data_IF_118572190559
#
_entry.id   IF_118572190559
#
_cell.length_a   1.000
_cell.length_b   1.000
_cell.length_c   1.000
_cell.angle_alpha   90.00
_cell.angle_beta   90.00
_cell.angle_gamma   90.00
#
_symmetry.space_group_name_H-M   'P 1'
#
loop_
_entity.id
_entity.type
_entity.pdbx_description
1 polymer ?
#
# COMPACT_ATOMS: atom_id res chain seq x y z
N UNK A 1 21.81 13.60 1.87
CA UNK A 1 22.83 12.98 2.43
C UNK A 1 22.49 11.76 2.52
N UNK A 2 21.19 10.79 2.60
CA UNK A 2 20.89 9.79 3.15
C UNK A 2 21.87 8.74 2.34
N UNK A 3 21.45 8.81 1.03
CA UNK A 3 21.73 7.62 0.01
C UNK A 3 23.33 7.55 -0.10
N UNK A 4 23.60 8.95 0.18
CA UNK A 4 25.48 9.07 -0.41
C UNK A 4 26.00 7.99 0.82
N UNK A 5 25.59 8.64 2.25
CA UNK A 5 25.82 7.69 3.18
C UNK A 5 25.50 5.84 3.30
N UNK A 6 24.53 5.44 2.41
CA UNK A 6 24.43 4.02 2.21
C UNK A 6 24.99 3.29 1.15
N UNK A 7 25.51 3.97 -0.09
CA UNK A 7 26.23 3.81 -1.10
C UNK A 7 27.90 3.64 -1.09
N UNK A 8 28.32 4.49 0.16
CA UNK A 8 29.77 4.60 1.00
C UNK A 8 29.69 3.95 2.04
N UNK A 9 28.77 3.23 3.03
CA UNK A 9 29.36 2.55 3.82
C UNK A 9 29.15 2.90 5.12
N UNK A 10 28.71 4.56 5.31
CA UNK A 10 29.07 5.12 6.19
C UNK A 10 28.32 5.05 7.20
N UNK A 11 28.16 4.26 8.10
CA UNK A 11 27.69 4.15 9.40
C UNK A 11 28.29 4.21 10.76
N UNK A 12 27.91 4.48 11.94
CA UNK A 12 29.05 4.90 13.46
C UNK A 12 27.80 4.10 14.29
N UNK A 13 28.42 3.44 15.25
CA UNK A 13 27.76 2.53 16.77
C UNK A 13 28.19 3.87 17.55
N UNK A 14 28.05 5.16 17.62
CA UNK A 14 28.05 6.25 17.77
C UNK A 14 26.68 6.82 18.64
N UNK A 15 26.14 6.42 19.86
CA UNK A 15 24.65 6.54 20.18
C UNK A 15 24.62 6.00 21.75
N UNK A 16 23.61 6.87 22.27
CA UNK A 16 23.06 6.05 23.62
C UNK A 16 22.52 5.09 23.36
N UNK A 17 21.87 5.06 22.05
CA UNK A 17 21.09 3.43 21.95
C UNK A 17 22.24 2.62 21.47
N UNK A 18 22.98 2.87 21.34
CA UNK A 18 24.21 1.96 21.14
C UNK A 18 25.06 1.33 22.24
N UNK A 19 25.30 2.11 23.05
CA UNK A 19 25.85 1.90 24.47
C UNK A 19 26.02 0.70 24.90
N UNK A 20 24.77 -0.10 25.52
CA UNK A 20 24.04 -0.80 25.71
C UNK A 20 24.35 -2.71 24.97
N UNK A 21 24.39 -2.30 23.64
CA UNK A 21 24.61 -3.12 22.77
C UNK A 21 25.99 -3.79 22.55
N UNK A 22 26.66 -5.21 23.28
CA UNK A 22 27.58 -6.14 23.31
C UNK A 22 28.10 -5.75 21.75
N UNK A 23 29.76 -5.68 21.98
CA UNK A 23 30.39 -5.07 20.89
C UNK A 23 30.76 -6.40 19.99
N UNK A 24 30.30 -7.52 20.34
CA UNK A 24 30.02 -8.83 19.61
C UNK A 24 29.07 -8.48 18.26
N UNK A 25 27.54 -7.91 18.52
CA UNK A 25 26.70 -7.72 18.08
C UNK A 25 27.24 -6.69 16.57
N UNK A 26 27.91 -5.10 17.71
CA UNK A 26 28.46 -4.38 16.43
C UNK A 26 29.45 -4.83 15.78
N UNK A 27 30.10 -6.09 16.06
CA UNK A 27 31.28 -6.35 14.92
C UNK A 27 30.40 -7.34 14.02
N UNK A 28 29.09 -7.87 14.50
CA UNK A 28 28.89 -8.77 13.42
C UNK A 28 27.95 -7.99 12.13
N UNK A 29 26.94 -6.87 12.85
CA UNK A 29 26.31 -5.94 11.74
C UNK A 29 27.45 -5.52 10.88
N UNK A 30 28.76 -5.09 11.45
CA UNK A 30 29.78 -4.57 10.38
C UNK A 30 29.73 -5.33 9.69
N UNK A 31 30.60 -6.55 9.61
CA UNK A 31 30.80 -7.66 8.90
C UNK A 31 29.78 -7.62 8.00
N UNK A 32 28.24 -7.69 8.01
CA UNK A 32 26.97 -7.26 7.16
C UNK A 32 27.25 -6.80 6.44
N UNK A 33 27.21 -5.22 6.76
CA UNK A 33 27.39 -3.79 6.43
C UNK A 33 28.36 -3.25 5.61
N UNK A 34 29.06 -4.28 4.87
CA UNK A 34 30.10 -4.36 3.67
C UNK A 34 29.97 -3.98 2.07
N UNK A 35 30.32 -2.63 2.12
CA UNK A 35 29.72 -2.06 0.64
C UNK A 35 30.29 -3.20 -0.83
N UNK A 36 31.58 -4.26 -0.51
CA UNK A 36 32.26 -5.23 -1.38
C UNK A 36 31.42 -6.15 -0.68
N UNK A 37 31.15 -6.96 -1.35
CA UNK A 37 29.93 -7.94 -1.55
C UNK A 37 30.77 -9.42 -1.40
N UNK A 38 31.77 -9.13 -2.07
CA UNK A 38 33.10 -10.39 -1.79
C UNK A 38 33.49 -10.82 -0.09
N UNK A 39 33.50 -9.69 0.53
CA UNK A 39 33.96 -9.36 1.91
C UNK A 39 32.86 -9.44 2.97
N UNK A 40 31.68 -9.25 2.47
CA UNK A 40 30.05 -9.89 3.34
C UNK A 40 30.26 -10.85 3.78
N UNK A 41 29.88 -11.02 4.79
CA UNK A 41 29.70 -12.29 5.79
C UNK A 41 28.59 -13.11 5.08
N UNK A 42 28.77 -14.34 4.66
CA UNK A 42 27.49 -15.03 4.50
C UNK A 42 26.60 -15.96 5.35
N UNK A 43 25.35 -16.27 5.17
CA UNK A 43 24.50 -16.81 5.96
C UNK A 43 25.25 -17.91 6.95
N UNK A 44 25.81 -18.56 6.18
CA UNK A 44 26.50 -19.91 7.09
C UNK A 44 27.81 -19.49 8.02
N UNK A 45 28.29 -18.15 7.45
CA UNK A 45 28.99 -18.03 8.31
C UNK A 45 29.09 -17.01 9.81
N UNK A 46 28.01 -16.46 9.04
CA UNK A 46 26.96 -15.63 10.05
C UNK A 46 26.44 -15.98 10.79
N UNK A 47 25.72 -17.84 10.87
CA UNK A 47 25.26 -18.38 11.95
C UNK A 47 26.73 -18.76 12.47
N UNK A 48 27.77 -19.10 12.22
CA UNK A 48 29.02 -19.43 12.91
C UNK A 48 29.29 -18.05 14.06
N UNK A 49 29.05 -16.93 13.85
CA UNK A 49 29.34 -16.08 14.25
C UNK A 49 29.16 -16.05 16.28
N UNK A 50 30.35 -15.92 16.85
CA UNK A 50 30.27 -16.09 18.63
C UNK A 50 28.57 -15.45 19.19
N UNK A 51 28.31 -13.89 18.06
CA UNK A 51 26.75 -13.57 18.70
C UNK A 51 26.03 -14.66 18.68
N UNK A 52 25.89 -15.74 17.79
CA UNK A 52 24.66 -16.75 17.70
C UNK A 52 25.01 -18.03 18.66
N UNK A 53 26.12 -18.06 18.90
CA UNK A 53 27.16 -19.51 19.83
C UNK A 53 26.57 -18.81 21.35
N UNK A 54 26.91 -18.12 21.65
CA UNK A 54 26.44 -17.19 22.90
C UNK A 54 24.66 -17.42 23.18
N UNK A 55 24.17 -17.25 22.19
CA UNK A 55 23.09 -17.28 22.39
C UNK A 55 22.02 -18.69 22.36
N UNK A 56 22.59 -19.88 21.95
CA UNK A 56 22.73 -21.40 21.82
C UNK A 56 22.31 -22.08 22.83
N UNK A 57 22.77 -20.99 24.11
CA UNK A 57 22.63 -21.38 25.31
C UNK A 57 20.54 -21.16 25.47
N UNK A 58 20.02 -21.19 24.48
CA UNK A 58 18.48 -21.13 24.43
C UNK A 58 18.15 -22.58 25.18
N UNK A 59 18.06 -22.88 26.49
CA UNK A 59 17.77 -24.14 27.16
C UNK A 59 16.41 -24.13 26.46
N UNK A 60 15.67 -25.38 26.24
CA UNK A 60 14.23 -25.97 25.05
C UNK A 60 13.12 -25.00 26.08
N UNK A 61 12.82 -23.86 25.80
CA UNK A 61 11.77 -23.11 26.36
C UNK A 61 10.79 -24.07 27.04
N UNK A 62 10.48 -23.69 28.16
CA UNK A 62 9.59 -24.55 29.20
C UNK A 62 8.27 -24.43 28.21
N UNK A 63 7.34 -25.78 28.23
CA UNK A 63 6.08 -26.14 27.71
C UNK A 63 5.75 -25.12 27.70
N UNK A 64 5.20 -24.20 26.95
CA UNK A 64 3.80 -22.84 26.75
C UNK A 64 2.74 -23.57 27.04
N UNK A 65 1.55 -24.05 27.42
CA UNK A 65 0.45 -24.66 27.29
C UNK A 65 -0.50 -23.75 26.65
N UNK A 66 -0.61 -22.30 26.91
CA UNK A 66 -0.92 -21.25 26.39
C UNK A 66 -0.64 -21.54 24.84
N UNK A 67 0.85 -20.99 24.31
CA UNK A 67 0.98 -21.07 22.93
C UNK A 67 0.44 -21.95 22.09
N UNK A 68 0.94 -23.58 22.85
CA UNK A 68 0.38 -25.03 21.73
C UNK A 68 -1.42 -24.93 21.92
N UNK A 69 -2.02 -24.76 22.62
CA UNK A 69 -3.25 -24.74 22.71
C UNK A 69 -3.86 -23.28 21.67
N UNK A 70 -3.17 -22.34 21.80
CA UNK A 70 -3.75 -21.17 20.54
C UNK A 70 -3.38 -22.21 19.20
N UNK A 71 -2.07 -22.66 19.00
CA UNK A 71 -1.36 -22.96 17.55
C UNK A 71 -2.41 -24.76 17.30
N UNK A 72 -2.72 -25.13 18.50
CA UNK A 72 -4.20 -26.30 18.06
C UNK A 72 -5.10 -25.34 17.73
N UNK A 73 -6.08 -24.60 18.62
CA UNK A 73 -7.45 -24.01 17.46
C UNK A 73 -7.19 -23.30 16.18
N UNK A 74 -6.22 -22.37 15.94
CA UNK A 74 -5.62 -21.96 14.74
C UNK A 74 -5.33 -23.30 13.68
N UNK A 75 -4.79 -24.26 14.11
CA UNK A 75 -5.30 -25.84 12.94
C UNK A 75 -6.49 -25.81 12.91
N UNK A 76 -6.78 -25.99 14.03
CA UNK A 76 -8.35 -26.84 14.14
C UNK A 76 -9.51 -25.66 13.02
N UNK A 77 -9.15 -24.78 12.90
CA UNK A 77 -10.01 -23.46 12.84
C UNK A 77 -9.80 -23.41 11.22
N UNK A 78 -8.41 -23.89 10.89
CA UNK A 78 -7.68 -23.97 9.44
C UNK A 78 -8.16 -25.09 8.77
N UNK A 79 -8.46 -26.44 9.34
CA UNK A 79 -8.62 -27.55 8.91
C UNK A 79 -10.22 -26.95 8.58
N UNK A 80 -10.92 -26.87 9.62
CA UNK A 80 -12.59 -26.63 9.95
C UNK A 80 -12.98 -25.55 8.39
N UNK A 81 -11.78 -24.76 8.17
CA UNK A 81 -12.01 -23.77 7.28
C UNK A 81 -11.87 -24.23 5.65
N UNK A 82 -10.36 -25.02 5.85
CA UNK A 82 -10.44 -25.72 4.62
C UNK A 82 -11.15 -26.81 3.94
N UNK A 83 -11.66 -27.29 5.17
CA UNK A 83 -12.90 -28.32 4.65
C UNK A 83 -14.24 -27.50 3.76
N UNK A 84 -14.39 -26.88 4.36
CA UNK A 84 -15.34 -25.30 4.15
C UNK A 84 -15.45 -25.15 2.48
N UNK A 85 -14.02 -24.94 2.66
CA UNK A 85 -13.80 -24.28 1.70
C UNK A 85 -13.52 -25.53 0.31
N UNK A 86 -13.36 -26.67 0.80
CA UNK A 86 -13.11 -27.71 -0.43
C UNK A 86 -14.32 -27.91 -1.00
N UNK A 87 -15.39 -27.53 -0.15
CA UNK A 87 -16.81 -27.38 -1.04
C UNK A 87 -17.49 -26.09 -1.81
N UNK A 88 -16.66 -24.85 -1.63
CA UNK A 88 -16.58 -23.74 -2.77
C UNK A 88 -15.81 -24.30 -4.25
N UNK A 89 -16.92 -23.98 -4.92
CA UNK A 89 -16.87 -23.80 -6.47
C UNK A 89 -15.17 -22.99 -6.63
N UNK A 90 -14.45 -23.53 -6.77
CA UNK A 90 -13.27 -23.08 -7.22
C UNK A 90 -13.51 -22.61 -9.02
N UNK A 91 -13.09 -20.88 -8.64
CA UNK A 91 -13.56 -20.38 -9.98
C UNK A 91 -11.80 -20.52 -10.50
N UNK A 92 -12.06 -20.63 -12.12
CA UNK A 92 -10.83 -21.22 -12.35
C UNK A 92 -10.02 -19.58 -12.68
N UNK A 93 -8.30 -20.13 -12.51
CA UNK A 93 -7.64 -18.80 -12.41
C UNK A 93 -7.70 -18.07 -13.85
N UNK A 94 -7.86 -18.74 -14.81
CA UNK A 94 -8.28 -17.98 -16.51
C UNK A 94 -9.12 -16.89 -16.44
N UNK A 95 -10.13 -17.53 -16.01
CA UNK A 95 -11.53 -16.80 -15.72
C UNK A 95 -11.04 -15.39 -15.36
N UNK A 96 -10.87 -15.18 -14.13
CA UNK A 96 -10.22 -13.90 -13.46
C UNK A 96 -9.96 -13.40 -13.82
N UNK A 97 -8.85 -14.04 -15.00
CA UNK A 97 -7.58 -12.72 -15.27
C UNK A 97 -8.03 -12.16 -16.96
N UNK A 98 -9.43 -13.13 -17.28
CA UNK A 98 -10.14 -12.14 -18.57
C UNK A 98 -10.74 -11.11 -18.09
N UNK A 99 -11.96 -11.70 -17.24
CA UNK A 99 -12.72 -10.47 -16.62
C UNK A 99 -12.56 -10.41 -14.74
N UNK A 100 -11.85 -9.67 -14.23
CA UNK A 100 -11.69 -9.41 -12.91
C UNK A 100 -13.30 -9.28 -12.33
N UNK A 101 -13.88 -8.67 -12.55
CA UNK A 101 -15.06 -7.90 -11.96
C UNK A 101 -16.20 -8.92 -12.33
N UNK A 102 -16.42 -9.65 -13.38
CA UNK A 102 -17.34 -10.64 -13.20
C UNK A 102 -17.80 -11.24 -12.19
N UNK A 103 -16.80 -11.82 -11.40
CA UNK A 103 -17.60 -12.60 -10.41
C UNK A 103 -17.69 -11.51 -9.22
N UNK A 104 -18.61 -12.10 -8.69
CA UNK A 104 -19.24 -11.07 -7.65
C UNK A 104 -18.40 -11.37 -6.16
N UNK A 105 -17.93 -12.74 -5.95
CA UNK A 105 -17.06 -12.48 -5.27
C UNK A 105 -15.62 -12.40 -5.10
N UNK A 106 -15.07 -11.75 -6.28
CA UNK A 106 -13.91 -11.39 -6.23
C UNK A 106 -14.19 -9.68 -6.22
N UNK A 107 -14.98 -9.28 -6.91
CA UNK A 107 -15.21 -8.18 -7.36
C UNK A 107 -15.64 -7.39 -5.75
N UNK A 108 -16.53 -8.40 -4.58
CA UNK A 108 -17.00 -7.82 -3.08
C UNK A 108 -15.05 -8.18 -2.00
N UNK A 109 -14.28 -8.85 -2.77
CA UNK A 109 -13.28 -9.26 -1.73
C UNK A 109 -12.05 -7.96 -2.31
N UNK A 110 -11.76 -7.45 -3.60
CA UNK A 110 -11.25 -6.34 -4.25
C UNK A 110 -11.65 -5.04 -3.36
N UNK A 111 -13.06 -4.42 -4.22
CA UNK A 111 -13.84 -3.18 -3.52
C UNK A 111 -13.43 -2.99 -1.72
N UNK A 112 -13.95 -4.13 -1.16
CA UNK A 112 -13.97 -4.97 0.60
C UNK A 112 -12.51 -3.97 0.88
N UNK A 113 -11.23 -4.45 0.41
CA UNK A 113 -10.38 -4.26 0.39
C UNK A 113 -9.81 -3.30 0.04
N UNK A 114 -10.36 -2.35 -1.15
CA UNK A 114 -10.07 -0.95 -1.48
C UNK A 114 -10.59 0.15 -0.74
N UNK A 115 -11.72 -0.21 -0.35
CA UNK A 115 -12.53 0.61 1.05
C UNK A 115 -11.77 0.44 2.19
N UNK A 116 -11.00 -0.59 2.72
CA UNK A 116 -10.14 -0.43 4.18
C UNK A 116 -9.32 0.10 3.96
N UNK A 117 -8.28 0.52 2.38
CA UNK A 117 -7.38 1.06 2.57
C UNK A 117 -7.48 2.98 1.80
N UNK A 118 -8.42 2.81 1.08
CA UNK A 118 -8.91 3.90 1.01
C UNK A 118 -10.19 4.99 1.40
N UNK A 119 -10.84 4.46 2.49
CA UNK A 119 -12.01 4.38 2.74
C UNK A 119 -11.99 5.61 3.50
N UNK A 120 -10.99 6.05 4.06
CA UNK A 120 -10.08 7.58 5.19
C UNK A 120 -10.22 8.40 4.03
N UNK A 121 -10.17 8.70 2.40
CA UNK A 121 -10.44 9.33 1.15
C UNK A 121 -11.70 9.75 1.31
N UNK A 122 -12.34 8.93 1.71
CA UNK A 122 -14.09 9.27 1.38
C UNK A 122 -14.97 9.56 2.34
N UNK A 123 -15.02 11.14 1.72
CA UNK A 123 -16.06 11.80 2.44
C UNK A 123 -17.63 11.03 3.30
N UNK A 124 -17.58 10.99 4.00
CA UNK A 124 -18.94 10.02 4.58
C UNK A 124 -20.70 11.00 4.74
N UNK A 125 -20.58 11.90 3.08
CA UNK A 125 -21.70 12.50 2.61
C UNK A 125 -22.71 11.58 2.44
N UNK A 126 -24.29 11.28 3.22
CA UNK A 126 -25.59 11.30 2.96
C UNK A 126 -26.01 10.60 1.94
N UNK A 127 -25.20 10.54 0.72
CA UNK A 127 -25.21 9.90 -0.37
C UNK A 127 -24.47 10.21 -1.51
N UNK A 128 -22.78 8.91 -0.70
CA UNK A 128 -21.98 8.52 -1.70
C UNK A 128 -22.01 7.22 -1.90
N UNK A 129 -22.74 6.57 -3.10
CA UNK A 129 -22.09 5.03 -3.84
C UNK A 129 -21.15 5.03 -3.64
N UNK A 130 -20.78 3.57 -3.50
CA UNK A 130 -19.47 2.81 -3.33
C UNK A 130 -18.81 3.00 -4.50
N UNK A 131 -19.25 2.65 -5.51
CA UNK A 131 -18.58 3.23 -7.30
C UNK A 131 -18.20 4.27 -7.40
N UNK A 132 -18.39 5.67 -6.62
CA UNK A 132 -17.92 6.88 -6.37
C UNK A 132 -16.54 7.13 -6.48
N UNK A 133 -15.49 5.75 -5.72
CA UNK A 133 -14.36 5.63 -5.92
C UNK A 133 -13.45 5.61 -6.99
N UNK A 134 -14.32 5.23 -8.03
CA UNK A 134 -13.59 4.52 -9.33
C UNK A 134 -14.55 5.37 -10.93
N UNK A 135 -14.80 6.55 -10.42
CA UNK A 135 -15.63 7.24 -11.62
C UNK A 135 -14.67 8.01 -11.88
N UNK A 136 -14.38 8.03 -13.01
CA UNK A 136 -13.27 9.14 -13.59
C UNK A 136 -13.75 9.89 -14.52
N UNK A 137 -14.77 10.55 -13.71
CA UNK A 137 -15.30 12.02 -14.58
C UNK A 137 -15.32 13.32 -13.25
N UNK A 138 -15.06 13.83 -13.81
CA UNK A 138 -14.70 15.15 -13.03
C UNK A 138 -15.91 16.10 -12.49
N UNK A 139 -16.23 16.00 -11.22
CA UNK A 139 -17.53 16.27 -10.98
C UNK A 139 -16.82 18.18 -11.04
N UNK A 140 -17.14 18.73 -12.13
CA UNK A 140 -17.05 20.32 -12.65
C UNK A 140 -17.75 20.90 -11.37
N UNK A 141 -17.73 21.24 -10.23
CA UNK A 141 -18.27 22.49 -9.27
C UNK A 141 -18.99 23.68 -10.06
N UNK A 142 -20.32 23.66 -9.92
CA UNK A 142 -20.78 24.64 -10.62
C UNK A 142 -21.22 25.19 -9.19
N UNK A 143 -19.84 26.18 -8.93
CA UNK A 143 -20.13 27.33 -8.27
C UNK A 143 -20.96 28.45 -8.67
N UNK A 144 -22.03 28.54 -8.40
CA UNK A 144 -23.06 29.45 -7.60
C UNK A 144 -22.68 31.12 -8.97
N UNK A 145 -23.51 31.10 -10.13
CA UNK A 145 -23.28 32.48 -10.68
C UNK A 145 -24.78 32.84 -11.39
N UNK A 146 -25.97 32.32 -9.96
CA UNK A 146 -27.29 33.22 -10.51
C UNK A 146 -27.59 33.98 -8.96
N UNK A 147 -26.86 34.78 -8.94
CA UNK A 147 -28.08 36.10 -8.35
C UNK A 147 -27.38 37.38 -7.98
N UNK A 148 -26.80 37.95 -9.71
CA UNK A 148 -26.63 39.55 -9.63
C UNK A 148 -27.77 40.25 -10.38
N UNK A 149 -28.08 40.77 -10.41
CA UNK A 149 -28.57 41.75 -11.79
C UNK A 149 -29.42 41.42 -12.64
N UNK A 150 -30.63 41.14 -13.21
CA UNK A 150 -31.50 41.73 -13.91
C UNK A 150 -31.45 43.40 -14.18
N UNK A 151 -31.19 43.73 -14.90
CA UNK A 151 -31.74 45.33 -15.37
C UNK A 151 -31.31 45.31 -16.79
N UNK A 152 -32.99 45.28 -17.46
CA UNK A 152 -33.19 46.07 -18.44
C UNK A 152 -32.39 46.44 -20.01
N UNK A 153 -33.53 46.49 -21.00
CA UNK A 153 -33.67 46.70 -22.45
C UNK A 153 -32.94 46.64 -23.37
N UNK A 154 -33.51 45.35 -24.61
CA UNK A 154 -33.56 46.04 -25.90
C UNK A 154 -32.67 46.42 -26.78
N UNK A 155 -32.22 45.78 -28.01
CA UNK A 155 -30.79 46.05 -29.03
C UNK A 155 -31.24 47.23 -29.81
N UNK A 156 -30.27 48.12 -30.12
CA UNK A 156 -30.70 49.16 -31.53
C UNK A 156 -29.25 49.28 -32.07
N UNK A 157 -28.81 49.20 -33.47
CA UNK A 157 -28.77 49.86 -34.36
C UNK A 157 -27.22 49.80 -34.82
N UNK A 158 -26.95 49.79 -35.66
CA UNK A 158 -25.91 49.36 -36.94
C UNK A 158 -24.56 50.67 -36.63
N UNK A 159 -23.44 50.02 -37.20
CA UNK A 159 -22.84 50.83 -38.49
C UNK A 159 -22.73 50.35 -39.62
N UNK A 160 -23.19 50.91 -40.64
CA UNK A 160 -23.00 50.81 -42.23
C UNK A 160 -21.59 51.39 -42.66
N UNK A 161 -20.57 50.43 -43.54
CA UNK A 161 -19.02 51.51 -43.80
C UNK A 161 -18.62 50.06 -44.64
N UNK A 162 -17.89 49.87 -45.65
CA UNK A 162 -18.14 49.97 -46.98
C UNK A 162 -17.56 48.82 -47.18
N UNK A 163 -18.01 48.33 -48.68
CA UNK A 163 -17.14 47.40 -49.22
C UNK A 163 -18.43 47.38 -50.62
N UNK A 164 -17.42 48.48 -51.40
CA UNK A 164 -18.21 48.49 -53.14
C UNK A 164 -17.20 47.51 -54.50
N UNK A 165 -17.68 46.81 -54.70
CA UNK A 165 -17.21 46.44 -55.89
C UNK A 165 -18.10 46.09 -57.23
N UNK A 166 -18.83 46.54 -57.90
CA UNK A 166 -19.08 46.08 -59.14
C UNK A 166 -18.43 45.14 -60.12
N UNK A 167 -18.85 43.66 -60.69
CA UNK A 167 -18.79 43.12 -61.81
C UNK A 167 -19.53 42.88 -62.58
N UNK A 168 -19.95 42.83 -63.47
CA UNK A 168 -20.66 42.55 -64.48
C UNK A 168 -21.17 41.69 -64.20
#
# INVERSE_FOLDING_TARGET
MMMRAIMEGRYHFSGPEWSDISDVAKDLIAKLLVVNPMQRLTAEQALQHEFFQQMEAMTPSPFQPRRRFKAIIIIVYAVCSLQKYSLQKTVPIRRVCTDPYGSKELRKALDTSAFAIYGHWVKKGERQNRAALFENKVKAELRSRSKSSSISSTPNITPSSSFNHLHI
#
